data_IF_886726825169
#
_entry.id   IF_886726825169
#
_cell.length_a   1.000
_cell.length_b   1.000
_cell.length_c   1.000
_cell.angle_alpha   90.00
_cell.angle_beta   90.00
_cell.angle_gamma   90.00
#
_symmetry.space_group_name_H-M   'P 1'
#
loop_
_entity.id
_entity.type
_entity.pdbx_description
1 polymer ?
#
# COMPACT_ATOMS: atom_id res chain seq x y z
N UNK A 1 12.39 15.77 11.79
CA UNK A 1 11.75 14.70 11.47
C UNK A 1 11.18 13.72 12.35
N UNK A 2 9.97 14.14 13.26
CA UNK A 2 9.30 13.69 14.17
C UNK A 2 8.86 11.79 14.06
N UNK A 3 9.74 11.25 14.33
CA UNK A 3 9.59 9.55 14.25
C UNK A 3 8.51 9.58 15.54
N UNK A 4 7.06 9.47 14.76
CA UNK A 4 5.98 9.14 15.58
C UNK A 4 6.18 7.44 15.92
N UNK A 5 6.93 7.36 16.74
CA UNK A 5 6.70 5.92 17.56
C UNK A 5 5.61 5.70 17.91
N UNK A 6 4.36 5.75 17.48
CA UNK A 6 2.86 5.17 17.87
C UNK A 6 3.13 3.64 17.70
N UNK A 7 3.34 3.37 19.68
CA UNK A 7 2.61 2.21 20.28
C UNK A 7 1.82 1.81 20.16
N UNK A 8 0.74 2.16 19.33
CA UNK A 8 -0.53 1.89 19.38
C UNK A 8 -1.04 0.74 17.96
N UNK A 9 -1.90 0.44 18.29
CA UNK A 9 -2.33 -0.74 17.71
C UNK A 9 -3.00 -0.66 16.33
N UNK A 10 -2.47 -1.38 15.57
CA UNK A 10 -2.85 -0.95 13.80
C UNK A 10 -4.69 -0.69 13.83
N UNK A 11 -5.16 0.49 13.03
CA UNK A 11 -6.62 0.54 12.79
C UNK A 11 -6.66 1.08 11.46
N UNK A 12 -5.94 1.75 10.90
CA UNK A 12 -6.06 2.29 9.46
C UNK A 12 -4.97 2.23 9.01
N UNK A 13 -5.52 1.51 7.73
CA UNK A 13 -4.27 0.71 6.74
C UNK A 13 -4.44 0.70 5.51
N UNK A 14 -3.95 1.11 5.02
CA UNK A 14 -3.69 2.07 3.04
C UNK A 14 -2.68 1.29 2.57
N UNK A 15 -3.03 0.47 1.57
CA UNK A 15 -2.64 0.00 0.45
C UNK A 15 -2.49 0.35 -0.74
N UNK A 16 -0.90 0.55 -1.20
CA UNK A 16 -0.86 0.75 -2.42
C UNK A 16 -0.50 -0.62 -3.24
N UNK A 17 -1.43 -0.87 -4.11
CA UNK A 17 -1.57 -2.24 -4.86
C UNK A 17 -0.89 -1.35 -6.75
N UNK A 18 0.12 -2.79 -7.33
CA UNK A 18 0.27 -2.80 -8.22
C UNK A 18 -0.52 -3.46 -9.25
N UNK A 19 -1.44 -3.08 -10.15
CA UNK A 19 -2.47 -4.34 -10.50
C UNK A 19 -1.76 -4.86 -12.04
N UNK A 20 -0.59 -4.68 -11.90
CA UNK A 20 0.60 -5.32 -13.12
C UNK A 20 0.59 -6.66 -13.00
N UNK A 21 0.45 -6.85 -11.71
CA UNK A 21 1.04 -8.48 -10.64
C UNK A 21 0.14 -9.01 -10.19
N UNK A 22 -0.77 -7.82 -9.18
CA UNK A 22 -1.93 -9.13 -8.69
C UNK A 22 -3.20 -8.37 -8.52
N UNK A 23 -4.25 -8.98 -8.77
CA UNK A 23 -5.75 -8.90 -9.62
C UNK A 23 -6.51 -9.02 -8.49
N UNK A 24 -6.02 -9.83 -7.29
CA UNK A 24 -7.21 -10.08 -6.38
C UNK A 24 -6.87 -9.63 -5.08
N UNK A 25 -7.22 -8.08 -5.39
CA UNK A 25 -6.97 -7.00 -4.61
C UNK A 25 -8.38 -6.96 -3.22
N UNK A 26 -9.67 -8.19 -3.44
CA UNK A 26 -10.11 -8.62 -2.28
C UNK A 26 -10.39 -8.96 -1.73
N UNK A 27 -8.77 -10.33 -1.72
CA UNK A 27 -8.40 -11.31 -0.58
C UNK A 27 -7.71 -10.54 0.15
N UNK A 28 -6.53 -9.54 -0.39
CA UNK A 28 -5.95 -8.76 0.70
C UNK A 28 -7.06 -8.09 1.32
N UNK A 29 -8.10 -7.45 1.18
CA UNK A 29 -8.97 -6.69 2.44
C UNK A 29 -9.03 -7.42 2.97
N UNK A 30 -10.08 -8.89 2.45
CA UNK A 30 -10.82 -10.11 3.40
C UNK A 30 -9.77 -10.76 4.16
N UNK A 31 -8.38 -10.42 4.06
CA UNK A 31 -7.17 -10.75 5.28
C UNK A 31 -7.04 -9.85 6.34
N UNK A 32 -7.17 -9.08 5.98
CA UNK A 32 -7.06 -7.54 6.81
C UNK A 32 -8.53 -7.72 7.74
N UNK A 33 -9.59 -7.98 7.17
CA UNK A 33 -10.86 -8.01 7.84
C UNK A 33 -10.83 -8.89 9.25
N UNK A 34 -10.47 -10.48 8.57
CA UNK A 34 -10.27 -11.57 9.24
C UNK A 34 -9.50 -11.64 10.59
N UNK A 35 -8.39 -10.01 10.27
CA UNK A 35 -7.33 -10.25 12.26
C UNK A 35 -8.06 -8.90 12.69
N UNK A 36 -9.23 -8.35 12.49
CA UNK A 36 -9.87 -7.46 13.18
C UNK A 36 -10.07 -6.30 13.04
N UNK A 37 -9.28 -5.45 11.35
CA UNK A 37 -9.22 -4.43 10.98
C UNK A 37 -10.24 -4.01 10.36
N UNK A 38 -11.56 -2.86 10.70
CA UNK A 38 -12.42 -2.74 9.80
C UNK A 38 -12.59 -2.24 8.61
N UNK A 39 -13.67 -2.87 8.07
CA UNK A 39 -13.54 -2.77 6.20
C UNK A 39 -13.32 -1.04 6.11
N UNK A 40 -14.08 -0.56 6.74
CA UNK A 40 -14.05 1.25 6.43
C UNK A 40 -12.85 1.66 7.01
N UNK A 41 -11.84 1.11 7.72
CA UNK A 41 -10.51 1.48 8.05
C UNK A 41 -9.57 1.04 7.11
N UNK A 42 -9.78 0.44 5.78
CA UNK A 42 -8.99 0.00 4.66
C UNK A 42 -9.43 1.00 3.27
N UNK A 43 -7.92 1.48 3.02
CA UNK A 43 -7.93 2.30 1.88
C UNK A 43 -6.99 1.73 1.16
N UNK A 44 -6.94 1.55 -0.37
CA UNK A 44 -6.53 1.43 -1.59
C UNK A 44 -6.14 2.33 -2.52
N UNK A 45 -5.57 2.16 -2.88
CA UNK A 45 -4.68 3.15 -4.22
C UNK A 45 -4.36 2.08 -5.09
N UNK A 46 -5.02 1.90 -6.52
CA UNK A 46 -4.41 0.85 -7.48
C UNK A 46 -3.63 1.74 -8.72
N UNK A 47 -2.51 0.98 -8.89
CA UNK A 47 -1.72 1.70 -9.67
C UNK A 47 -1.64 0.65 -10.65
N UNK A 48 -1.76 1.02 -12.29
CA UNK A 48 -2.28 1.09 -13.63
C UNK A 48 -1.48 1.24 -14.40
N UNK A 49 -0.59 1.07 -15.06
CA UNK A 49 0.59 1.84 -15.97
C UNK A 49 -0.25 2.29 -17.02
N UNK A 50 -1.25 1.93 -17.47
CA UNK A 50 -2.21 2.72 -18.74
C UNK A 50 -3.30 2.11 -18.25
N UNK A 51 -3.89 3.45 -18.24
CA UNK A 51 -5.75 3.66 -18.59
C UNK A 51 -6.48 3.90 -19.73
N UNK A 52 -6.96 3.00 -20.08
CA UNK A 52 -7.94 3.26 -21.58
C UNK A 52 -9.01 4.24 -21.30
N UNK A 53 -9.86 5.01 -22.52
CA UNK A 53 -10.89 5.95 -22.18
C UNK A 53 -12.02 5.69 -21.50
N UNK A 54 -12.38 3.61 -22.39
CA UNK A 54 -13.45 3.09 -21.22
C UNK A 54 -13.76 2.28 -20.38
N UNK A 55 -12.22 2.58 -19.88
CA UNK A 55 -12.27 1.75 -18.38
C UNK A 55 -13.13 2.15 -17.47
N UNK A 56 -13.99 1.67 -16.42
CA UNK A 56 -14.33 2.18 -15.48
C UNK A 56 -13.35 1.78 -14.24
N UNK A 57 -13.31 1.75 -13.29
CA UNK A 57 -13.34 1.53 -11.73
C UNK A 57 -13.90 1.50 -10.67
N UNK A 58 -14.52 0.70 -10.12
CA UNK A 58 -15.12 1.16 -8.59
C UNK A 58 -14.26 1.28 -7.27
N UNK A 59 -12.47 1.31 -7.59
CA UNK A 59 -11.67 1.81 -7.12
C UNK A 59 -10.95 2.46 -7.45
N UNK A 60 -10.54 3.19 -6.55
CA UNK A 60 -9.21 4.48 -6.86
C UNK A 60 -8.24 4.11 -7.68
N UNK A 61 -7.87 4.66 -8.51
CA UNK A 61 -6.69 4.17 -9.57
C UNK A 61 -6.14 5.27 -9.96
N UNK A 62 -4.70 5.42 -10.17
CA UNK A 62 -3.95 6.13 -10.53
C UNK A 62 -3.18 5.56 -11.41
N UNK A 63 -2.27 6.01 -12.19
CA UNK A 63 -1.30 5.53 -13.67
C UNK A 63 -0.13 7.03 -13.55
N UNK A 64 0.59 6.69 -14.32
CA UNK A 64 1.68 7.64 -14.99
C UNK A 64 1.11 8.78 -15.36
N UNK A 65 0.45 8.91 -15.69
CA UNK A 65 -0.59 10.35 -16.44
C UNK A 65 -0.93 11.58 -15.31
N UNK A 66 -1.23 10.72 -14.22
CA UNK A 66 -1.75 10.87 -12.53
C UNK A 66 -0.27 12.04 -12.33
N UNK A 67 0.65 11.99 -12.61
CA UNK A 67 2.33 12.37 -12.64
C UNK A 67 2.43 13.37 -13.86
N UNK A 68 3.20 14.52 -13.15
CA UNK A 68 4.04 15.06 -14.37
C UNK A 68 5.60 14.97 -13.97
N UNK A 69 6.44 15.26 -15.02
CA UNK A 69 7.82 14.83 -14.62
C UNK A 69 8.33 15.28 -13.64
N UNK A 70 7.95 16.70 -13.46
CA UNK A 70 8.70 17.25 -12.04
C UNK A 70 8.31 16.66 -10.41
N UNK A 71 7.55 15.40 -10.83
CA UNK A 71 6.90 14.47 -9.56
C UNK A 71 5.87 15.14 -9.06
N UNK A 72 5.19 16.34 -9.42
CA UNK A 72 3.87 17.27 -8.82
C UNK A 72 2.85 16.17 -9.57
N UNK A 73 1.53 16.25 -8.89
CA UNK A 73 0.42 15.16 -8.99
C UNK A 73 -0.69 16.24 -9.24
N UNK A 74 -1.83 16.03 -9.77
CA UNK A 74 -3.11 17.29 -9.61
C UNK A 74 -4.04 15.88 -10.04
N UNK A 75 -3.70 15.02 -9.31
CA UNK A 75 -5.21 13.62 -9.36
C UNK A 75 -5.77 13.79 -7.67
N UNK A 76 -7.11 14.24 -8.23
CA UNK A 76 -8.00 14.12 -6.93
C UNK A 76 -7.98 12.42 -6.24
N UNK A 77 -7.77 11.91 -6.78
CA UNK A 77 -7.61 10.19 -6.45
C UNK A 77 -6.20 10.26 -5.23
N UNK A 78 -4.95 11.06 -5.74
CA UNK A 78 -3.82 10.89 -5.07
C UNK A 78 -3.67 11.96 -4.16
N UNK A 79 -4.20 13.15 -4.31
CA UNK A 79 -4.33 13.70 -3.01
C UNK A 79 -5.48 13.41 -1.98
N UNK A 80 -6.52 12.21 -2.41
CA UNK A 80 -7.42 11.65 -1.28
C UNK A 80 -6.42 10.88 -0.46
N UNK A 81 -6.14 10.18 -1.24
CA UNK A 81 -5.27 9.38 -0.39
C UNK A 81 -3.65 9.83 0.40
N UNK A 82 -2.92 10.32 -0.42
CA UNK A 82 -1.94 10.96 0.61
C UNK A 82 -2.38 12.20 1.88
N UNK A 83 -3.29 12.07 1.34
CA UNK A 83 -3.96 13.41 2.79
C UNK A 83 -4.06 12.92 4.02
N UNK A 84 -4.49 11.45 4.17
CA UNK A 84 -4.99 10.83 5.22
C UNK A 84 -3.52 9.84 5.90
N UNK A 85 -3.39 9.66 7.37
CA UNK A 85 -2.79 8.87 7.92
C UNK A 85 -3.27 7.49 7.86
N UNK A 86 -2.06 6.84 7.97
CA UNK A 86 -2.58 5.30 8.10
C UNK A 86 -1.50 4.76 9.38
N UNK A 87 -1.82 3.90 10.04
CA UNK A 87 -1.40 2.79 11.22
C UNK A 87 -0.02 2.41 10.25
N UNK A 88 -0.49 1.58 9.45
CA UNK A 88 0.28 0.89 8.40
C UNK A 88 0.07 0.87 6.90
N UNK A 89 0.67 1.02 6.04
CA UNK A 89 1.09 1.06 4.86
C UNK A 89 1.26 0.11 4.44
N UNK A 90 0.75 -0.57 3.28
CA UNK A 90 0.97 -2.17 2.58
C UNK A 90 1.68 -1.72 1.39
N UNK A 91 2.95 -1.71 0.79
CA UNK A 91 3.58 -1.49 -0.12
C UNK A 91 3.25 -2.54 -0.80
N UNK A 92 2.12 -3.27 -1.99
CA UNK A 92 1.91 -4.21 -2.41
C UNK A 92 2.42 -4.25 -3.90
N UNK A 93 3.58 -4.08 -4.20
CA UNK A 93 4.41 -4.43 -5.29
C UNK A 93 5.55 -4.53 -5.13
N UNK A 94 6.42 -5.25 -6.72
CA UNK A 94 7.67 -5.60 -6.34
C UNK A 94 8.23 -4.93 -7.67
N UNK A 95 7.61 -4.53 -8.25
CA UNK A 95 8.67 -3.84 -9.18
C UNK A 95 9.31 -2.05 -8.81
N UNK A 96 10.43 -1.95 -8.89
CA UNK A 96 10.80 -0.51 -8.50
C UNK A 96 10.55 0.50 -9.42
N UNK A 97 9.14 0.74 -9.61
CA UNK A 97 8.60 1.95 -10.26
C UNK A 97 8.91 3.42 -9.87
N UNK A 98 9.51 4.78 -10.13
CA UNK A 98 9.51 5.68 -9.65
C UNK A 98 8.03 6.14 -9.35
N UNK A 99 6.93 6.00 -9.69
CA UNK A 99 5.87 6.38 -9.14
C UNK A 99 5.19 5.52 -8.08
N UNK A 100 5.70 4.25 -8.05
CA UNK A 100 4.88 4.05 -6.95
C UNK A 100 6.11 4.16 -5.20
N UNK A 101 7.14 4.28 -5.72
CA UNK A 101 8.16 4.51 -4.46
C UNK A 101 7.76 6.36 -4.32
N UNK A 102 7.54 6.95 -5.36
CA UNK A 102 7.02 8.84 -5.01
C UNK A 102 5.11 8.56 -4.39
N UNK A 103 4.41 7.47 -4.56
CA UNK A 103 3.32 7.31 -3.82
C UNK A 103 3.67 7.14 -2.05
N UNK A 104 4.24 5.89 -2.55
CA UNK A 104 5.07 5.41 -0.70
C UNK A 104 5.80 6.37 0.09
N UNK A 105 6.16 7.21 -0.43
CA UNK A 105 7.25 8.15 0.07
C UNK A 105 6.35 9.47 0.54
N UNK A 106 5.03 10.09 -0.17
CA UNK A 106 4.54 11.23 -0.06
C UNK A 106 2.85 10.72 1.13
N UNK A 107 3.09 9.14 1.29
CA UNK A 107 2.19 8.86 2.04
C UNK A 107 2.47 9.04 3.61
N UNK A 108 1.74 9.52 4.14
CA UNK A 108 1.71 9.85 5.94
C UNK A 108 1.46 8.18 6.46
N UNK A 109 2.32 7.99 7.04
CA UNK A 109 2.39 6.39 7.69
C UNK A 109 3.09 6.50 9.31
N UNK A 110 2.87 5.17 10.07
CA UNK A 110 3.67 5.18 10.86
C UNK A 110 4.29 3.59 10.77
N UNK A 111 4.03 2.96 10.03
CA UNK A 111 4.37 1.43 9.53
C UNK A 111 4.50 1.02 7.79
N UNK A 112 5.60 0.95 7.59
CA UNK A 112 5.59 0.35 6.49
C UNK A 112 5.64 -0.76 5.84
N UNK A 113 5.23 -1.89 5.30
CA UNK A 113 5.58 -3.06 4.80
C UNK A 113 5.26 -3.87 3.03
N UNK A 114 6.35 -4.25 2.69
CA UNK A 114 6.45 -4.43 1.66
C UNK A 114 7.18 -5.70 1.33
N UNK A 115 7.90 -5.99 -0.49
CA UNK A 115 8.70 -6.87 -0.98
C UNK A 115 9.65 -6.47 -0.97
N UNK A 116 10.71 -7.75 -0.56
CA UNK A 116 12.02 -7.74 -0.55
C UNK A 116 12.76 -7.58 -1.90
N UNK A 117 11.71 -8.10 -3.11
CA UNK A 117 12.37 -6.70 -3.99
C UNK A 117 13.06 -5.22 -4.57
N UNK A 118 11.93 -4.58 -3.71
CA UNK A 118 12.00 -3.28 -3.63
C UNK A 118 12.53 -2.52 -2.82
N UNK A 119 13.52 -1.49 -3.23
CA UNK A 119 14.86 -0.65 -1.97
C UNK A 119 14.19 -0.75 -0.65
N UNK A 120 15.25 -1.45 0.17
CA UNK A 120 15.01 -1.86 1.73
C UNK A 120 14.91 -0.61 2.89
N UNK A 121 15.36 0.33 1.83
CA UNK A 121 15.15 1.49 2.64
C UNK A 121 13.18 2.19 2.84
N UNK A 122 12.54 1.58 2.13
CA UNK A 122 11.11 2.11 1.55
C UNK A 122 10.32 1.36 2.50
N UNK A 123 10.60 0.46 3.11
CA UNK A 123 9.80 -0.36 3.87
C UNK A 123 10.45 -0.83 5.20
N UNK A 124 9.70 -0.94 6.40
CA UNK A 124 10.07 -0.88 7.61
C UNK A 124 9.99 -2.72 8.52
N UNK A 125 9.29 -3.08 7.03
CA UNK A 125 9.25 -4.45 7.59
C UNK A 125 8.87 -5.24 5.82
N UNK A 126 10.10 -6.12 5.72
CA UNK A 126 10.42 -6.89 4.56
C UNK A 126 9.59 -8.22 4.78
N UNK A 127 8.90 -8.76 3.43
CA UNK A 127 7.91 -9.78 3.59
C UNK A 127 9.14 -10.18 2.26
N UNK A 128 9.56 -12.05 2.67
CA UNK A 128 10.61 -12.48 1.45
C UNK A 128 9.90 -13.82 0.66
N UNK A 129 8.90 -12.98 -0.09
CA UNK A 129 7.85 -13.57 -0.98
C UNK A 129 7.24 -13.11 -2.71
N UNK A 130 6.66 -13.45 -3.69
CA UNK A 130 6.42 -13.33 -4.91
C UNK A 130 5.02 -12.62 -4.62
N UNK A 131 4.11 -11.59 -4.75
CA UNK A 131 3.10 -10.84 -5.10
C UNK A 131 2.12 -12.01 -5.48
N UNK A 132 2.87 -12.96 -6.17
CA UNK A 132 1.40 -14.13 -6.71
C UNK A 132 1.18 -14.73 -5.21
N UNK A 133 1.84 -14.99 -4.50
CA UNK A 133 1.85 -16.11 -2.80
C UNK A 133 1.00 -14.61 -1.97
N UNK A 134 -0.13 -14.26 -2.12
CA UNK A 134 -0.74 -13.32 -1.43
C UNK A 134 -0.74 -13.90 -0.04
N UNK A 135 -1.42 -15.06 -0.04
CA UNK A 135 -1.37 -15.75 1.36
C UNK A 135 0.10 -16.33 2.15
N UNK A 136 0.90 -16.41 1.75
CA UNK A 136 2.53 -16.26 2.60
C UNK A 136 2.30 -14.99 2.86
N UNK A 137 2.51 -14.01 1.93
CA UNK A 137 2.59 -12.16 1.95
C UNK A 137 1.79 -11.57 3.31
N UNK A 138 0.47 -12.13 3.45
CA UNK A 138 -0.57 -11.84 4.69
C UNK A 138 -0.18 -12.21 6.15
N UNK A 139 -0.20 -14.23 5.70
CA UNK A 139 0.28 -14.86 6.88
C UNK A 139 1.78 -14.13 7.47
N UNK A 140 2.91 -13.72 6.48
CA UNK A 140 4.51 -13.79 7.17
C UNK A 140 4.17 -12.30 8.09
N UNK A 141 3.31 -11.19 7.28
CA UNK A 141 3.03 -9.55 7.70
C UNK A 141 2.77 -10.10 9.15
N UNK A 142 1.43 -10.40 9.29
CA UNK A 142 0.63 -10.77 10.22
C UNK A 142 1.25 -11.42 11.57
N UNK A 143 1.99 -12.55 11.20
CA UNK A 143 3.04 -12.75 12.48
C UNK A 143 3.97 -11.89 12.77
N UNK A 144 4.77 -11.11 12.03
CA UNK A 144 5.80 -9.80 12.55
C UNK A 144 4.86 -8.74 13.32
N UNK A 145 3.89 -8.24 12.90
CA UNK A 145 2.68 -7.52 13.10
C UNK A 145 2.90 -7.94 15.00
N UNK A 146 2.36 -8.91 14.97
CA UNK A 146 2.32 -9.62 16.41
C UNK A 146 3.47 -9.71 17.12
N UNK A 147 4.32 -10.16 17.07
CA UNK A 147 5.92 -9.94 17.41
C UNK A 147 6.18 -8.60 17.74
N UNK A 148 5.44 -7.84 17.03
CA UNK A 148 6.04 -6.03 17.13
C UNK A 148 4.66 -5.84 18.15
N UNK A 149 3.88 -6.16 18.65
CA UNK A 149 3.06 -5.68 19.44
C UNK A 149 2.22 -4.35 18.91
N UNK A 150 1.83 -4.45 17.36
CA UNK A 150 0.84 -3.71 16.18
C UNK A 150 -0.61 -4.36 16.30
N UNK A 151 -0.64 -5.49 16.86
CA UNK A 151 -2.08 -5.84 16.27
C UNK A 151 -2.24 -7.17 17.53
#
# INVERSE_FOLDING_TARGET
>A
MKHLTSNDLIQKVGIILDESYFHEKDDLIRDLVKQGIKKENIRILVFKNHIKKNESFDYPVYSYKDFKWSGSFDSETLRTFLSQYYDLLINYYEMDKAVLHLTTQLSKCGFKVGFASVDKKVNDLIIHTSAENHSEFTSEMFKYLKILNKI
#
